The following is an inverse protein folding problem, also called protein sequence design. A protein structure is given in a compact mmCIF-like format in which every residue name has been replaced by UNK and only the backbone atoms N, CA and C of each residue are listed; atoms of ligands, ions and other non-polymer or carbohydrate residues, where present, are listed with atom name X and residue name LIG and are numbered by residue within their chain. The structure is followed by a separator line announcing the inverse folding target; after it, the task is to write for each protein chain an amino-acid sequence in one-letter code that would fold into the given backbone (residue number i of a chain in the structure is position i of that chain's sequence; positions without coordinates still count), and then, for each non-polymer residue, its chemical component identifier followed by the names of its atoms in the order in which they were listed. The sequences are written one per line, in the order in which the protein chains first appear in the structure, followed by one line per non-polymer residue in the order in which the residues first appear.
data_IF_950236905258
#
_entry.id   IF_950236905258
#
_cell.length_a   1.000
_cell.length_b   1.000
_cell.length_c   1.000
_cell.angle_alpha   90.00
_cell.angle_beta   90.00
_cell.angle_gamma   90.00
#
_symmetry.space_group_name_H-M   'P 1'
#
loop_
_entity.id
_entity.type
_entity.pdbx_description
1 polymer ?
#
# COMPACT_ATOMS: atom_id res chain seq x y z
N UNK A 1 -6.42 17.06 -20.09
CA UNK A 1 -6.03 17.40 -19.84
C UNK A 1 -5.85 16.44 -19.15
N UNK A 2 -5.57 16.60 -19.13
CA UNK A 2 -5.32 15.80 -18.67
C UNK A 2 -4.54 16.04 -17.28
N UNK A 3 -5.25 15.22 -16.32
CA UNK A 3 -4.60 15.59 -15.11
C UNK A 3 -3.18 14.47 -15.10
N UNK A 4 -2.02 14.78 -14.72
CA UNK A 4 -1.79 14.26 -14.98
C UNK A 4 -1.55 12.82 -13.51
N UNK A 5 -0.99 11.79 -14.24
CA UNK A 5 -1.04 11.31 -12.85
C UNK A 5 -0.01 10.84 -12.60
N UNK A 6 0.23 11.31 -11.45
CA UNK A 6 1.45 11.63 -10.64
C UNK A 6 2.11 9.81 -9.89
N UNK A 7 3.06 9.70 -9.20
CA UNK A 7 2.84 9.09 -8.42
C UNK A 7 2.88 9.76 -6.87
N UNK A 8 1.86 10.28 -6.92
CA UNK A 8 1.49 10.89 -5.78
C UNK A 8 0.55 9.52 -5.28
N UNK A 9 0.61 9.23 -4.29
CA UNK A 9 -0.69 8.20 -3.66
C UNK A 9 -2.20 9.20 -3.13
N UNK A 10 -1.96 10.23 -3.07
CA UNK A 10 -3.36 11.09 -2.84
C UNK A 10 -4.21 11.25 -4.24
N UNK A 11 -3.34 10.87 -5.27
CA UNK A 11 -4.56 11.07 -6.42
C UNK A 11 -5.21 9.58 -7.17
N UNK A 12 -5.24 8.89 -5.85
CA UNK A 12 -5.20 7.43 -6.03
C UNK A 12 -6.87 7.31 -5.27
N UNK A 13 -7.90 6.65 -6.12
CA UNK A 13 -9.38 6.98 -5.76
C UNK A 13 -9.40 5.48 -4.98
N UNK A 14 -9.26 4.90 -3.70
CA UNK A 14 -9.93 3.63 -3.49
C UNK A 14 -11.07 2.90 -3.92
N UNK A 15 -11.76 3.53 -4.72
CA UNK A 15 -13.02 3.20 -5.28
C UNK A 15 -12.73 2.86 -6.46
N UNK A 16 -11.91 3.74 -7.51
CA UNK A 16 -10.94 3.45 -8.58
C UNK A 16 -10.50 2.37 -9.02
N UNK A 17 -9.68 1.94 -7.91
CA UNK A 17 -7.90 1.68 -7.78
C UNK A 17 -8.39 0.35 -7.79
N UNK A 18 -7.89 -1.04 -8.06
CA UNK A 18 -8.01 -2.22 -8.85
C UNK A 18 -7.21 -2.79 -7.54
N UNK A 19 -7.55 -4.02 -6.85
CA UNK A 19 -6.92 -5.13 -6.17
C UNK A 19 -5.02 -4.73 -7.03
N UNK A 20 -5.03 -5.10 -7.90
CA UNK A 20 -3.86 -5.19 -8.74
C UNK A 20 -3.38 -3.91 -8.57
N UNK A 21 -3.89 -2.68 -8.97
CA UNK A 21 -3.14 -1.44 -8.41
C UNK A 21 -2.58 -1.23 -7.21
N UNK A 22 -3.00 -1.24 -6.44
CA UNK A 22 -2.92 -1.55 -4.90
C UNK A 22 -1.42 -2.35 -4.71
N UNK A 23 -1.66 -3.50 -5.05
CA UNK A 23 -0.48 -4.76 -5.07
C UNK A 23 1.11 -3.64 -5.89
N UNK A 24 0.21 -3.39 -7.15
CA UNK A 24 1.48 -3.15 -7.76
C UNK A 24 2.50 -1.61 -6.52
N UNK A 25 1.59 -0.37 -6.57
CA UNK A 25 2.31 0.55 -5.11
C UNK A 25 2.70 -0.31 -4.17
N UNK A 26 2.32 -1.62 -3.40
CA UNK A 26 3.02 -1.67 -2.50
C UNK A 26 4.20 -2.64 -2.77
N UNK A 27 4.33 -3.18 -4.22
CA UNK A 27 5.64 -3.83 -4.31
C UNK A 27 6.77 -2.86 -4.78
N UNK A 28 6.22 -1.35 -5.04
CA UNK A 28 7.20 -0.52 -5.54
C UNK A 28 7.94 -0.20 -4.34
N UNK A 29 7.01 0.33 -2.75
CA UNK A 29 7.60 0.41 -2.27
C UNK A 29 8.48 -0.86 -1.34
N UNK A 30 8.00 -2.18 -1.39
CA UNK A 30 8.83 -3.26 -1.16
C UNK A 30 9.84 -3.16 -1.17
N UNK A 31 10.31 -2.79 -3.19
CA UNK A 31 11.58 -3.18 -3.28
C UNK A 31 11.95 -1.87 -3.77
N UNK A 32 12.03 -0.98 -3.40
CA UNK A 32 12.26 0.52 -3.73
C UNK A 32 12.63 0.78 -5.22
N UNK A 33 11.49 -0.01 -6.03
CA UNK A 33 11.38 0.67 -7.49
C UNK A 33 10.88 2.39 -7.42
N UNK A 34 11.70 2.93 -8.27
CA UNK A 34 11.51 4.52 -8.97
C UNK A 34 11.21 4.90 -7.15
N UNK A 35 11.06 4.48 -6.32
CA UNK A 35 10.72 5.05 -4.73
C UNK A 35 11.90 4.92 -4.03
N UNK A 36 11.98 5.48 -2.74
CA UNK A 36 13.21 4.83 -1.76
C UNK A 36 12.04 3.38 -1.27
N UNK A 37 13.35 2.61 -0.40
CA UNK A 37 12.09 0.99 -0.69
C UNK A 37 11.36 1.83 1.50
N UNK A 38 10.41 1.51 1.76
CA UNK A 38 9.75 1.67 2.84
C UNK A 38 8.53 0.67 2.89
N UNK A 39 8.72 -0.04 4.10
CA UNK A 39 8.23 -1.42 4.29
C UNK A 39 6.88 -0.58 5.11
N UNK A 40 6.85 0.57 5.90
CA UNK A 40 5.52 1.04 6.59
C UNK A 40 4.61 1.04 5.14
N UNK A 41 5.61 1.73 4.13
CA UNK A 41 4.20 2.46 2.92
C UNK A 41 3.70 1.05 2.16
N UNK A 42 4.80 -0.16 1.65
CA UNK A 42 4.50 -1.32 1.11
C UNK A 42 3.34 -1.74 2.39
N UNK A 43 3.30 -2.06 3.54
CA UNK A 43 2.78 -2.75 4.34
C UNK A 43 1.16 -2.46 4.11
N UNK A 44 0.88 -0.83 4.10
CA UNK A 44 -0.04 0.01 3.82
C UNK A 44 -0.70 -0.35 2.79
N UNK A 45 -0.13 -0.64 1.47
CA UNK A 45 -0.57 -0.69 0.23
C UNK A 45 -0.99 -1.97 0.04
N UNK A 46 -0.09 -2.83 0.68
CA UNK A 46 -0.73 -4.39 0.86
C UNK A 46 -1.86 -4.79 1.54
N UNK A 47 -1.97 -3.63 2.66
CA UNK A 47 -3.78 -3.62 3.21
C UNK A 47 -4.69 -3.51 2.62
N UNK A 48 -4.53 -2.47 1.77
CA UNK A 48 -5.37 -1.91 1.14
C UNK A 48 -5.85 -2.74 0.20
N UNK A 49 -4.42 -3.08 -1.05
CA UNK A 49 -4.94 -4.47 -1.49
C UNK A 49 -5.93 -5.73 -1.73
N UNK A 50 -5.20 -6.20 -0.33
CA UNK A 50 -6.40 -7.08 0.43
C UNK A 50 -7.51 -6.69 0.67
N UNK A 51 -7.79 -5.93 1.18
CA UNK A 51 -9.27 -5.23 1.47
C UNK A 51 -10.08 -5.77 -0.16
N UNK A 52 -9.38 -5.39 -0.99
CA UNK A 52 -9.86 -5.11 -2.30
C UNK A 52 -9.54 -6.71 -2.96
N UNK A 53 -9.46 -7.52 -2.30
CA UNK A 53 -9.73 -8.99 -2.55
C UNK A 53 -8.35 -9.94 -3.33
N UNK A 54 -7.06 -9.09 -3.09
CA UNK A 54 -5.67 -9.71 -2.87
C UNK A 54 -5.12 -10.37 -2.38
N UNK A 55 -4.89 -11.93 -2.24
CA UNK A 55 -4.37 -12.92 -1.80
C UNK A 55 -3.11 -12.80 -1.93
N UNK A 56 -2.76 -12.30 -3.16
CA UNK A 56 -1.09 -12.23 -2.69
C UNK A 56 -0.65 -11.51 -1.72
N UNK A 57 -1.48 -9.78 -2.21
CA UNK A 57 -0.87 -8.80 -0.97
C UNK A 57 -1.24 -9.20 0.69
N UNK A 58 -2.21 -10.19 1.18
CA UNK A 58 -2.18 -10.87 2.07
C UNK A 58 -0.62 -11.30 2.73
N UNK A 59 -0.22 -12.21 1.53
CA UNK A 59 0.60 -13.14 1.24
C UNK A 59 2.17 -11.98 1.46
N UNK A 60 2.41 -11.15 0.95
CA UNK A 60 3.56 -10.07 0.85
C UNK A 60 3.61 -9.25 2.58
N UNK A 61 2.43 -9.07 2.95
CA UNK A 61 2.03 -7.93 3.89
C UNK A 61 2.31 -9.40 4.83
N UNK A 62 1.86 -10.30 4.84
CA UNK A 62 2.51 -11.24 6.17
C UNK A 62 4.07 -11.26 6.52
N UNK A 63 4.51 -11.60 5.19
CA UNK A 63 6.10 -11.57 5.11
C UNK A 63 6.62 -10.75 5.47
N UNK A 64 6.60 -9.42 4.91
CA UNK A 64 7.19 -8.04 5.19
C UNK A 64 7.03 -8.10 6.91
N UNK A 65 5.79 -8.25 7.53
CA UNK A 65 5.84 -7.42 8.49
C UNK A 65 6.83 -8.50 9.64
N UNK A 66 6.90 -9.75 9.23
CA UNK A 66 8.58 -10.38 10.08
C UNK A 66 9.70 -9.73 10.03
N UNK A 67 9.60 -8.69 9.35
CA UNK A 67 10.81 -7.66 9.09
C UNK A 67 10.63 -6.21 9.73
N UNK A 68 9.45 -6.51 10.12
CA UNK A 68 8.83 -4.80 10.96
C UNK A 68 9.02 -4.99 12.41
N UNK A 69 8.99 -3.98 12.90
CA UNK A 69 8.97 -3.51 14.43
C UNK A 69 7.02 -3.99 14.34
N UNK A 70 6.71 -3.76 15.81
CA UNK A 70 5.22 -4.16 15.77
C UNK A 70 4.74 -2.97 15.76
N UNK A 71 5.47 -1.78 16.36
CA UNK A 71 5.40 -0.48 16.18
C UNK A 71 4.57 0.26 14.62
N UNK A 72 5.85 -0.16 13.79
CA UNK A 72 5.68 -0.03 12.28
C UNK A 72 4.57 -1.04 11.71
N UNK A 73 4.35 -1.88 12.37
CA UNK A 73 3.42 -2.69 11.49
C UNK A 73 1.89 -1.91 12.18
N UNK A 74 1.78 -1.65 13.15
CA UNK A 74 0.42 -0.24 13.67
C UNK A 74 0.29 0.52 13.28
N UNK A 75 1.91 1.39 12.91
CA UNK A 75 1.34 2.23 12.19
C UNK A 75 1.14 2.62 10.51
N UNK A 76 1.56 1.56 10.01
CA UNK A 76 1.12 0.78 8.72
C UNK A 76 -0.42 0.50 8.54
N UNK A 77 -0.86 0.55 9.07
CA UNK A 77 -2.34 -0.39 9.73
C UNK A 77 -3.36 1.19 10.19
N UNK A 78 -2.74 1.39 10.63
CA UNK A 78 -3.06 2.94 11.22
C UNK A 78 -3.35 4.03 9.59
N UNK A 79 -2.38 3.95 8.94
CA UNK A 79 -2.15 4.53 8.22
C UNK A 79 -3.38 4.17 6.44
N UNK A 80 -3.75 2.91 6.65
CA UNK A 80 -4.46 2.07 5.70
C UNK A 80 -5.84 2.76 6.21
N UNK A 81 -6.13 2.61 7.34
CA UNK A 81 -7.47 3.03 8.14
C UNK A 81 -7.88 4.44 7.48
N UNK A 82 -6.67 5.39 7.63
CA UNK A 82 -6.64 6.57 7.92
C UNK A 82 -7.04 7.15 6.11
N UNK A 83 -6.08 6.59 4.93
CA UNK A 83 -6.51 6.62 3.75
C UNK A 83 -7.69 6.01 3.37
N UNK A 84 -8.20 5.14 3.79
CA UNK A 84 -9.74 5.07 3.78
C UNK A 84 -10.32 6.26 4.06
N UNK A 85 -10.41 6.42 5.42
CA UNK A 85 -11.05 7.40 5.64
C UNK A 85 -11.39 9.25 5.30
N UNK A 86 -9.88 9.02 4.25
CA UNK A 86 -10.28 10.50 3.40
C UNK A 86 -10.44 10.12 2.19
N UNK A 87 -10.12 8.67 1.71
CA UNK A 87 -10.55 8.80 0.66
C UNK A 87 -11.65 7.94 0.44
#
# INVERSE_FOLDING_TARGET
MGRQITENEADISIAAATAEDLLEIGMKYCIGRDVSQNLVAAHKWFNLAALKGSESAKQYRCEISREMSATDVADAQRQARDWLTLH
#
